data_IF_433179917458
#
_entry.id   IF_433179917458
#
_cell.length_a   1.000
_cell.length_b   1.000
_cell.length_c   1.000
_cell.angle_alpha   90.00
_cell.angle_beta   90.00
_cell.angle_gamma   90.00
#
_symmetry.space_group_name_H-M   'P 1'
#
loop_
_entity.id
_entity.type
_entity.pdbx_description
1 polymer ?
2 non-polymer ?
3 non-polymer ?
4 water ?
#
# COMPACT_ATOMS: atom_id res chain seq x y z
N UNK A 9 -20.60 -13.44 -20.81
CA UNK A 9 -21.18 -12.98 -19.55
C UNK A 9 -22.45 -13.75 -19.09
N UNK A 10 -22.42 -15.08 -19.24
CA UNK A 10 -23.29 -15.94 -18.46
C UNK A 10 -22.89 -15.95 -16.99
N UNK A 11 -22.30 -14.84 -16.52
CA UNK A 11 -21.93 -14.62 -15.11
C UNK A 11 -22.43 -13.28 -14.57
N UNK A 12 -22.83 -12.32 -15.42
CA UNK A 12 -23.46 -11.09 -14.96
C UNK A 12 -24.91 -10.93 -15.41
N UNK A 13 -25.37 -11.63 -16.46
CA UNK A 13 -26.82 -11.81 -16.61
C UNK A 13 -27.34 -12.75 -15.52
N UNK A 14 -26.82 -14.01 -15.38
CA UNK A 14 -26.89 -14.67 -14.05
C UNK A 14 -25.83 -14.09 -13.13
N UNK A 15 -26.15 -12.98 -12.47
CA UNK A 15 -25.22 -12.24 -11.62
C UNK A 15 -24.71 -13.09 -10.47
N UNK A 16 -23.52 -13.67 -10.64
CA UNK A 16 -22.98 -14.59 -9.64
C UNK A 16 -22.80 -13.92 -8.29
N UNK A 17 -22.25 -12.69 -8.27
CA UNK A 17 -22.06 -11.98 -7.01
C UNK A 17 -23.39 -11.77 -6.30
N UNK A 18 -24.43 -11.39 -7.04
CA UNK A 18 -25.72 -11.13 -6.40
C UNK A 18 -26.35 -12.39 -5.84
N UNK A 19 -26.14 -13.54 -6.50
CA UNK A 19 -26.68 -14.78 -5.95
C UNK A 19 -25.96 -15.19 -4.67
N UNK A 20 -24.63 -15.03 -4.63
CA UNK A 20 -23.90 -15.28 -3.40
C UNK A 20 -24.31 -14.28 -2.32
N UNK A 21 -24.46 -13.01 -2.69
CA UNK A 21 -24.88 -12.02 -1.72
C UNK A 21 -26.23 -12.37 -1.12
N UNK A 22 -27.19 -12.81 -1.94
CA UNK A 22 -28.47 -13.27 -1.41
C UNK A 22 -28.27 -14.44 -0.46
N UNK A 23 -27.47 -15.42 -0.88
CA UNK A 23 -27.24 -16.59 -0.04
C UNK A 23 -26.68 -16.21 1.32
N UNK A 24 -25.91 -15.11 1.39
CA UNK A 24 -25.28 -14.75 2.65
C UNK A 24 -26.29 -14.08 3.58
N UNK A 25 -27.13 -13.17 3.06
CA UNK A 25 -28.21 -12.64 3.90
C UNK A 25 -29.21 -13.72 4.28
N UNK A 26 -29.44 -14.69 3.41
CA UNK A 26 -30.36 -15.78 3.73
C UNK A 26 -29.84 -16.59 4.91
N UNK A 27 -28.67 -17.21 4.76
CA UNK A 27 -28.21 -18.19 5.72
C UNK A 27 -27.15 -17.67 6.69
N UNK A 28 -26.44 -16.59 6.36
CA UNK A 28 -25.30 -16.25 7.18
C UNK A 28 -24.19 -17.27 6.99
N UNK A 29 -23.15 -17.13 7.79
CA UNK A 29 -21.98 -17.98 7.60
C UNK A 29 -22.29 -19.43 7.97
N UNK A 30 -22.73 -20.21 6.99
CA UNK A 30 -22.93 -21.64 7.10
C UNK A 30 -21.77 -22.40 6.46
N UNK A 31 -21.72 -23.71 6.70
CA UNK A 31 -20.82 -24.57 5.94
C UNK A 31 -21.15 -24.53 4.45
N UNK A 32 -22.42 -24.39 4.11
CA UNK A 32 -22.81 -24.27 2.70
C UNK A 32 -22.30 -22.97 2.10
N UNK A 33 -22.40 -21.86 2.83
CA UNK A 33 -21.86 -20.59 2.35
C UNK A 33 -20.34 -20.67 2.23
N UNK A 34 -19.67 -21.28 3.21
CA UNK A 34 -18.22 -21.39 3.15
C UNK A 34 -17.79 -22.21 1.94
N UNK A 35 -18.50 -23.30 1.67
CA UNK A 35 -18.20 -24.11 0.49
C UNK A 35 -18.42 -23.30 -0.79
N UNK A 36 -19.52 -22.55 -0.85
CA UNK A 36 -19.73 -21.69 -2.00
C UNK A 36 -18.57 -20.71 -2.15
N UNK A 37 -18.23 -20.03 -1.05
CA UNK A 37 -17.15 -19.06 -1.10
C UNK A 37 -15.85 -19.69 -1.58
N UNK A 38 -15.52 -20.89 -1.08
CA UNK A 38 -14.24 -21.49 -1.45
C UNK A 38 -14.15 -21.80 -2.93
N UNK A 39 -15.30 -22.02 -3.59
CA UNK A 39 -15.35 -22.33 -5.02
C UNK A 39 -15.28 -21.10 -5.93
N UNK A 40 -15.43 -19.88 -5.41
CA UNK A 40 -15.26 -18.70 -6.23
C UNK A 40 -13.81 -18.61 -6.71
N UNK A 41 -13.63 -18.10 -7.94
CA UNK A 41 -12.29 -17.76 -8.39
C UNK A 41 -11.75 -16.64 -7.50
N UNK A 42 -10.44 -16.62 -7.23
CA UNK A 42 -9.90 -15.58 -6.34
C UNK A 42 -10.36 -14.19 -6.70
N UNK A 43 -10.23 -13.80 -7.97
CA UNK A 43 -10.71 -12.50 -8.40
C UNK A 43 -12.14 -12.27 -7.95
N UNK A 44 -13.01 -13.25 -8.20
CA UNK A 44 -14.42 -13.08 -7.88
C UNK A 44 -14.64 -12.95 -6.38
N UNK A 45 -13.86 -13.71 -5.60
CA UNK A 45 -13.94 -13.58 -4.14
C UNK A 45 -13.56 -12.18 -3.68
N UNK A 46 -12.46 -11.63 -4.21
CA UNK A 46 -12.07 -10.29 -3.80
C UNK A 46 -13.07 -9.26 -4.28
N UNK A 47 -13.55 -9.41 -5.52
CA UNK A 47 -14.58 -8.51 -6.01
C UNK A 47 -15.82 -8.55 -5.12
N UNK A 48 -16.14 -9.71 -4.55
CA UNK A 48 -17.32 -9.82 -3.70
C UNK A 48 -17.15 -9.03 -2.41
N UNK A 49 -15.99 -9.11 -1.78
CA UNK A 49 -15.83 -8.38 -0.53
C UNK A 49 -15.73 -6.88 -0.78
N UNK A 50 -15.26 -6.49 -1.97
CA UNK A 50 -15.11 -5.08 -2.28
C UNK A 50 -16.44 -4.38 -2.54
N UNK A 51 -17.43 -5.07 -3.09
CA UNK A 51 -18.59 -4.42 -3.69
C UNK A 51 -19.93 -4.86 -3.11
N UNK A 52 -19.97 -5.25 -1.85
CA UNK A 52 -21.21 -5.73 -1.26
C UNK A 52 -21.76 -4.75 -0.22
N UNK A 53 -23.07 -4.83 -0.02
CA UNK A 53 -23.74 -4.01 0.98
C UNK A 53 -23.14 -4.28 2.36
N UNK A 54 -23.34 -3.32 3.26
CA UNK A 54 -22.65 -3.37 4.54
C UNK A 54 -23.05 -4.57 5.39
N UNK A 55 -24.23 -5.15 5.15
CA UNK A 55 -24.61 -6.35 5.88
C UNK A 55 -23.80 -7.56 5.41
N UNK A 56 -23.60 -7.70 4.10
CA UNK A 56 -22.77 -8.80 3.59
C UNK A 56 -21.32 -8.60 4.00
N UNK A 57 -20.82 -7.36 3.92
CA UNK A 57 -19.44 -7.08 4.33
C UNK A 57 -19.21 -7.43 5.79
N UNK A 58 -20.19 -7.14 6.66
CA UNK A 58 -20.07 -7.51 8.06
C UNK A 58 -19.92 -9.02 8.23
N UNK A 59 -20.77 -9.77 7.53
CA UNK A 59 -20.71 -11.22 7.63
C UNK A 59 -19.41 -11.77 7.06
N UNK A 60 -18.86 -11.14 6.02
CA UNK A 60 -17.58 -11.59 5.50
C UNK A 60 -16.44 -11.25 6.45
N UNK A 61 -16.61 -10.20 7.27
CA UNK A 61 -15.69 -9.82 8.35
C UNK A 61 -15.95 -10.58 9.65
N UNK A 62 -17.05 -11.30 9.73
CA UNK A 62 -17.46 -12.07 10.90
C UNK A 62 -16.36 -12.98 11.43
N UNK A 63 -16.42 -13.29 12.74
CA UNK A 63 -15.48 -14.24 13.34
C UNK A 63 -15.66 -15.64 12.80
N UNK A 64 -16.86 -15.98 12.31
CA UNK A 64 -17.09 -17.31 11.78
C UNK A 64 -16.30 -17.58 10.50
N UNK A 65 -16.01 -16.54 9.71
CA UNK A 65 -15.33 -16.71 8.44
C UNK A 65 -13.82 -16.56 8.55
N UNK A 66 -13.29 -16.18 9.71
CA UNK A 66 -11.85 -16.00 9.82
C UNK A 66 -11.05 -17.25 9.48
N UNK A 67 -11.42 -18.47 9.91
CA UNK A 67 -10.65 -19.64 9.46
C UNK A 67 -10.57 -19.77 7.95
N UNK A 68 -11.67 -19.51 7.26
CA UNK A 68 -11.68 -19.59 5.80
C UNK A 68 -10.68 -18.62 5.20
N UNK A 69 -10.66 -17.38 5.70
CA UNK A 69 -9.74 -16.37 5.19
C UNK A 69 -8.30 -16.69 5.54
N UNK A 70 -8.04 -17.18 6.74
CA UNK A 70 -6.68 -17.58 7.10
C UNK A 70 -6.15 -18.59 6.09
N UNK A 71 -6.96 -19.61 5.76
CA UNK A 71 -6.50 -20.65 4.85
C UNK A 71 -6.15 -20.08 3.49
N UNK A 72 -7.01 -19.21 2.94
CA UNK A 72 -6.69 -18.52 1.69
C UNK A 72 -5.39 -17.73 1.83
N UNK A 73 -5.26 -16.99 2.93
CA UNK A 73 -4.05 -16.19 3.14
C UNK A 73 -2.81 -17.07 3.13
N UNK A 74 -2.90 -18.26 3.74
CA UNK A 74 -1.70 -19.08 3.96
C UNK A 74 -1.33 -19.91 2.74
N UNK A 75 -2.24 -20.04 1.78
CA UNK A 75 -1.96 -20.71 0.51
C UNK A 75 -1.33 -19.80 -0.52
N UNK A 76 -1.27 -18.49 -0.27
CA UNK A 76 -0.66 -17.57 -1.23
C UNK A 76 0.81 -17.89 -1.41
N UNK A 77 1.25 -17.97 -2.66
CA UNK A 77 2.65 -18.22 -2.93
C UNK A 77 3.10 -17.31 -4.07
N UNK A 78 4.40 -17.03 -4.11
CA UNK A 78 4.94 -16.26 -5.21
C UNK A 78 5.19 -17.14 -6.42
N UNK A 79 5.22 -16.49 -7.58
CA UNK A 79 5.50 -17.20 -8.83
C UNK A 79 6.91 -17.80 -8.82
N UNK A 80 7.90 -17.01 -8.44
CA UNK A 80 9.31 -17.37 -8.57
C UNK A 80 9.74 -18.21 -7.35
N UNK A 81 9.85 -17.55 -6.21
CA UNK A 81 10.37 -18.11 -4.96
C UNK A 81 9.22 -18.83 -4.25
N UNK A 82 9.16 -20.17 -4.40
CA UNK A 82 8.02 -20.95 -3.93
C UNK A 82 8.10 -21.28 -2.44
N UNK A 83 9.18 -20.93 -1.75
CA UNK A 83 9.22 -21.13 -0.31
C UNK A 83 8.69 -19.92 0.46
N UNK A 84 8.65 -18.74 -0.17
CA UNK A 84 8.18 -17.54 0.49
C UNK A 84 6.78 -17.74 1.05
N UNK A 85 6.54 -17.13 2.21
CA UNK A 85 5.23 -17.17 2.84
C UNK A 85 4.95 -15.82 3.49
N UNK A 86 3.75 -15.30 3.27
CA UNK A 86 3.33 -14.06 3.92
C UNK A 86 3.12 -14.27 5.41
N UNK A 87 3.53 -13.27 6.19
CA UNK A 87 3.38 -13.28 7.64
C UNK A 87 2.16 -12.47 8.03
N UNK A 88 1.70 -12.70 9.25
CA UNK A 88 0.49 -12.02 9.74
C UNK A 88 0.57 -10.52 9.46
N UNK A 89 -0.40 -9.94 8.72
CA UNK A 89 -0.31 -8.53 8.32
C UNK A 89 -0.75 -7.53 9.38
N UNK A 90 -0.42 -7.81 10.66
CA UNK A 90 -0.38 -6.87 11.78
C UNK A 90 -1.78 -6.36 12.15
N UNK A 91 -2.24 -5.07 11.85
CA UNK A 91 -3.66 -4.78 12.13
C UNK A 91 -4.55 -4.97 10.92
N UNK A 92 -3.97 -5.08 9.73
CA UNK A 92 -4.75 -5.45 8.56
C UNK A 92 -5.15 -6.91 8.66
N UNK A 93 -6.43 -7.19 8.47
CA UNK A 93 -6.87 -8.58 8.45
C UNK A 93 -6.19 -9.34 7.30
N UNK A 94 -6.06 -10.66 7.47
CA UNK A 94 -5.59 -11.48 6.36
C UNK A 94 -6.58 -11.46 5.19
N UNK A 95 -7.87 -11.32 5.48
CA UNK A 95 -8.87 -11.23 4.41
C UNK A 95 -8.64 -9.99 3.55
N UNK A 96 -8.39 -8.84 4.18
CA UNK A 96 -8.15 -7.63 3.43
C UNK A 96 -6.78 -7.68 2.74
N UNK A 97 -5.80 -8.29 3.38
CA UNK A 97 -4.52 -8.52 2.69
C UNK A 97 -4.74 -9.37 1.45
N UNK A 98 -5.47 -10.48 1.59
CA UNK A 98 -5.66 -11.40 0.48
C UNK A 98 -6.38 -10.73 -0.68
N UNK A 99 -7.53 -10.10 -0.40
CA UNK A 99 -8.32 -9.51 -1.49
C UNK A 99 -7.59 -8.37 -2.17
N UNK A 100 -6.95 -7.49 -1.40
CA UNK A 100 -6.17 -6.43 -2.01
C UNK A 100 -5.05 -6.97 -2.89
N UNK A 101 -4.37 -8.01 -2.40
CA UNK A 101 -3.26 -8.60 -3.16
C UNK A 101 -3.77 -9.31 -4.42
N UNK A 102 -4.93 -9.95 -4.33
CA UNK A 102 -5.47 -10.61 -5.52
C UNK A 102 -5.86 -9.56 -6.58
N UNK A 103 -6.53 -8.49 -6.17
CA UNK A 103 -6.88 -7.47 -7.16
C UNK A 103 -5.65 -6.77 -7.71
N UNK A 104 -4.61 -6.61 -6.88
CA UNK A 104 -3.37 -6.03 -7.38
C UNK A 104 -2.75 -6.92 -8.45
N UNK A 105 -2.69 -8.23 -8.19
CA UNK A 105 -2.19 -9.15 -9.20
C UNK A 105 -3.04 -9.09 -10.46
N UNK A 106 -4.36 -8.96 -10.30
CA UNK A 106 -5.24 -8.89 -11.48
C UNK A 106 -4.97 -7.62 -12.28
N UNK A 107 -4.77 -6.49 -11.59
CA UNK A 107 -4.38 -5.25 -12.25
C UNK A 107 -3.17 -5.46 -13.15
N UNK A 108 -2.14 -6.15 -12.63
CA UNK A 108 -0.91 -6.32 -13.40
C UNK A 108 -1.11 -7.20 -14.64
N UNK A 109 -1.99 -8.22 -14.56
CA UNK A 109 -2.33 -8.98 -15.76
C UNK A 109 -2.88 -8.08 -16.87
N UNK A 110 -3.64 -7.06 -16.47
CA UNK A 110 -4.33 -6.16 -17.38
C UNK A 110 -3.52 -4.92 -17.74
N UNK A 111 -2.20 -4.94 -17.54
CA UNK A 111 -1.47 -3.70 -17.75
C UNK A 111 -1.12 -3.49 -19.23
N UNK A 112 -0.44 -4.47 -19.82
CA UNK A 112 -0.13 -4.46 -21.25
C UNK A 112 -1.43 -4.57 -22.04
N UNK A 113 -2.00 -5.77 -22.07
CA UNK A 113 -3.36 -5.97 -22.55
C UNK A 113 -4.31 -5.12 -21.73
N UNK A 114 -5.08 -4.25 -22.38
CA UNK A 114 -6.30 -3.69 -21.80
C UNK A 114 -6.01 -2.86 -20.54
N UNK A 115 -5.19 -1.82 -20.70
CA UNK A 115 -4.79 -0.96 -19.58
C UNK A 115 -5.99 -0.35 -18.86
N UNK A 116 -7.20 -0.54 -19.38
CA UNK A 116 -8.38 0.05 -18.75
C UNK A 116 -8.68 -0.62 -17.41
N UNK A 117 -8.82 -1.94 -17.42
CA UNK A 117 -9.07 -2.69 -16.21
C UNK A 117 -7.93 -2.55 -15.22
N UNK A 118 -6.74 -2.23 -15.70
CA UNK A 118 -5.60 -2.03 -14.81
C UNK A 118 -5.87 -0.91 -13.82
N UNK A 119 -6.34 0.25 -14.29
CA UNK A 119 -6.62 1.37 -13.40
C UNK A 119 -7.74 1.04 -12.42
N UNK A 120 -8.77 0.32 -12.88
CA UNK A 120 -9.90 0.04 -12.01
C UNK A 120 -9.52 -0.93 -10.89
N UNK A 121 -8.78 -1.99 -11.23
CA UNK A 121 -8.46 -3.01 -10.22
C UNK A 121 -7.46 -2.46 -9.22
N UNK A 122 -6.43 -1.77 -9.71
CA UNK A 122 -5.47 -1.08 -8.85
C UNK A 122 -6.16 -0.12 -7.87
N UNK A 123 -7.19 0.60 -8.33
CA UNK A 123 -7.87 1.55 -7.45
C UNK A 123 -8.69 0.82 -6.39
N UNK A 124 -9.29 -0.31 -6.74
CA UNK A 124 -9.96 -1.11 -5.73
C UNK A 124 -8.96 -1.68 -4.74
N UNK A 125 -7.84 -2.16 -5.24
CA UNK A 125 -6.90 -2.84 -4.36
C UNK A 125 -6.35 -1.87 -3.32
N UNK A 126 -6.15 -0.61 -3.72
CA UNK A 126 -5.67 0.45 -2.82
C UNK A 126 -6.80 1.10 -2.01
N UNK A 127 -7.82 1.61 -2.69
CA UNK A 127 -8.86 2.38 -2.01
C UNK A 127 -9.61 1.51 -1.01
N UNK A 128 -10.07 0.35 -1.46
CA UNK A 128 -10.91 -0.50 -0.60
C UNK A 128 -10.09 -1.31 0.41
N UNK A 129 -8.97 -1.90 -0.01
CA UNK A 129 -8.26 -2.84 0.85
C UNK A 129 -6.91 -2.32 1.35
N UNK A 130 -6.50 -1.13 0.94
CA UNK A 130 -5.21 -0.52 1.33
C UNK A 130 -4.04 -1.48 1.13
N UNK A 131 -4.02 -2.12 -0.03
CA UNK A 131 -2.92 -2.99 -0.40
C UNK A 131 -1.66 -2.15 -0.60
N UNK A 132 -0.60 -2.52 0.12
CA UNK A 132 0.70 -1.84 -0.02
C UNK A 132 1.21 -1.87 -1.45
N UNK A 133 1.09 -3.02 -2.12
CA UNK A 133 1.67 -3.13 -3.45
C UNK A 133 0.95 -2.22 -4.44
N UNK A 134 -0.36 -2.01 -4.26
CA UNK A 134 -1.10 -1.10 -5.13
C UNK A 134 -0.65 0.34 -4.91
N UNK A 135 -0.56 0.76 -3.64
CA UNK A 135 0.07 2.03 -3.28
C UNK A 135 1.40 2.20 -4.00
N UNK A 136 2.30 1.24 -3.83
CA UNK A 136 3.61 1.31 -4.48
C UNK A 136 3.48 1.44 -5.99
N UNK A 137 2.63 0.62 -6.59
CA UNK A 137 2.43 0.67 -8.02
C UNK A 137 1.87 2.02 -8.45
N UNK A 138 0.88 2.52 -7.72
CA UNK A 138 0.31 3.82 -8.06
C UNK A 138 1.38 4.92 -7.99
N UNK A 139 2.20 4.91 -6.94
CA UNK A 139 3.20 5.97 -6.80
C UNK A 139 4.27 5.85 -7.87
N UNK A 140 4.68 4.64 -8.20
CA UNK A 140 5.64 4.44 -9.27
C UNK A 140 5.11 5.00 -10.59
N UNK A 141 3.85 4.75 -10.89
CA UNK A 141 3.26 5.28 -12.11
C UNK A 141 3.25 6.80 -12.10
N UNK A 142 2.77 7.40 -11.01
CA UNK A 142 2.70 8.86 -10.94
C UNK A 142 4.08 9.48 -10.99
N UNK A 143 5.04 8.89 -10.26
CA UNK A 143 6.42 9.42 -10.27
C UNK A 143 7.00 9.33 -11.68
N UNK A 144 6.77 8.21 -12.36
CA UNK A 144 7.31 8.04 -13.70
C UNK A 144 6.71 9.00 -14.71
N UNK A 145 5.42 9.31 -14.58
CA UNK A 145 4.82 10.28 -15.51
C UNK A 145 5.42 11.67 -15.34
N UNK A 146 5.81 12.03 -14.10
CA UNK A 146 6.47 13.32 -13.87
C UNK A 146 7.89 13.31 -14.41
N UNK A 147 8.53 12.15 -14.48
CA UNK A 147 9.88 12.09 -15.04
C UNK A 147 9.86 12.27 -16.55
N UNK A 148 8.82 11.82 -17.22
CA UNK A 148 8.73 12.01 -18.67
C UNK A 148 8.16 13.37 -19.06
N UNK A 149 7.21 13.89 -18.29
CA UNK A 149 6.58 15.19 -18.53
C UNK A 149 6.53 15.95 -17.21
N UNK A 150 7.60 16.66 -16.91
CA UNK A 150 7.73 17.37 -15.63
C UNK A 150 7.05 18.75 -15.65
N UNK A 151 5.77 18.79 -16.04
CA UNK A 151 4.97 20.02 -16.00
C UNK A 151 4.22 20.10 -14.67
N UNK A 152 3.98 21.33 -14.23
CA UNK A 152 3.49 21.57 -12.88
C UNK A 152 2.20 20.81 -12.60
N UNK A 153 1.42 20.53 -13.65
CA UNK A 153 0.16 19.83 -13.48
C UNK A 153 0.38 18.43 -12.95
N UNK A 154 1.39 17.71 -13.48
CA UNK A 154 1.65 16.36 -13.02
C UNK A 154 2.25 16.35 -11.63
N UNK A 155 3.17 17.29 -11.36
CA UNK A 155 3.77 17.40 -10.02
C UNK A 155 2.69 17.62 -8.97
N UNK A 156 1.69 18.44 -9.29
CA UNK A 156 0.67 18.76 -8.31
C UNK A 156 -0.28 17.58 -8.10
N UNK A 157 -0.41 16.72 -9.10
CA UNK A 157 -1.23 15.54 -8.90
C UNK A 157 -0.49 14.49 -8.08
N UNK A 158 0.81 14.32 -8.33
CA UNK A 158 1.61 13.48 -7.45
C UNK A 158 1.54 14.01 -6.02
N UNK A 159 1.80 15.31 -5.84
CA UNK A 159 1.77 15.92 -4.52
C UNK A 159 0.42 15.74 -3.84
N UNK A 160 -0.67 15.89 -4.60
CA UNK A 160 -2.00 15.78 -4.01
C UNK A 160 -2.27 14.37 -3.52
N UNK A 161 -1.89 13.37 -4.31
CA UNK A 161 -2.06 11.99 -3.87
C UNK A 161 -1.31 11.74 -2.58
N UNK A 162 -0.02 12.05 -2.57
CA UNK A 162 0.82 11.75 -1.41
C UNK A 162 0.25 12.40 -0.17
N UNK A 163 -0.19 13.66 -0.27
CA UNK A 163 -0.70 14.34 0.91
C UNK A 163 -2.05 13.77 1.34
N UNK A 164 -2.90 13.41 0.36
CA UNK A 164 -4.19 12.81 0.68
C UNK A 164 -4.03 11.43 1.34
N UNK A 165 -3.21 10.56 0.75
CA UNK A 165 -3.18 9.16 1.18
C UNK A 165 -2.13 8.86 2.24
N UNK A 166 -1.40 9.90 2.68
CA UNK A 166 -0.32 9.74 3.65
C UNK A 166 -0.73 8.90 4.86
N UNK A 167 -1.77 9.34 5.57
CA UNK A 167 -2.20 8.66 6.79
C UNK A 167 -2.53 7.20 6.53
N UNK A 168 -3.24 6.92 5.43
CA UNK A 168 -3.60 5.56 5.13
C UNK A 168 -2.40 4.71 4.74
N UNK A 169 -1.43 5.32 4.07
CA UNK A 169 -0.29 4.53 3.65
C UNK A 169 0.65 4.25 4.83
N UNK A 170 0.68 5.13 5.84
CA UNK A 170 1.48 4.89 7.03
C UNK A 170 0.96 3.74 7.88
N UNK A 171 -0.26 3.25 7.60
CA UNK A 171 -0.72 2.03 8.26
C UNK A 171 0.21 0.86 7.96
N UNK A 172 0.98 0.93 6.88
CA UNK A 172 1.96 -0.10 6.60
C UNK A 172 3.29 0.11 7.36
N UNK A 173 3.28 0.95 8.41
CA UNK A 173 4.44 1.19 9.29
C UNK A 173 5.68 1.45 8.44
N UNK A 174 6.83 0.84 8.72
CA UNK A 174 8.07 1.28 8.11
C UNK A 174 8.01 1.28 6.58
N UNK A 175 7.58 0.22 5.89
CA UNK A 175 7.56 0.28 4.42
C UNK A 175 6.62 1.35 3.88
N UNK A 176 5.50 1.63 4.54
CA UNK A 176 4.66 2.75 4.14
C UNK A 176 5.36 4.08 4.25
N UNK A 177 6.06 4.32 5.38
CA UNK A 177 6.79 5.57 5.55
C UNK A 177 7.89 5.71 4.51
N UNK A 178 8.57 4.61 4.17
CA UNK A 178 9.63 4.67 3.17
C UNK A 178 9.06 4.86 1.76
N UNK A 179 7.84 4.41 1.54
CA UNK A 179 7.19 4.68 0.26
C UNK A 179 6.92 6.17 0.15
N UNK A 180 6.38 6.75 1.22
CA UNK A 180 6.03 8.16 1.22
C UNK A 180 7.26 9.04 1.13
N UNK A 181 8.32 8.69 1.86
CA UNK A 181 9.55 9.48 1.82
C UNK A 181 10.11 9.49 0.41
N UNK A 182 10.03 8.36 -0.26
CA UNK A 182 10.58 8.26 -1.60
C UNK A 182 9.77 9.12 -2.58
N UNK A 183 8.44 9.15 -2.44
CA UNK A 183 7.64 10.05 -3.27
C UNK A 183 7.95 11.51 -2.98
N UNK A 184 8.17 11.86 -1.71
CA UNK A 184 8.49 13.24 -1.37
C UNK A 184 9.85 13.65 -1.94
N UNK A 185 10.83 12.74 -1.87
CA UNK A 185 12.17 13.01 -2.41
C UNK A 185 12.10 13.32 -3.90
N UNK A 186 11.37 12.50 -4.66
CA UNK A 186 11.18 12.81 -6.07
C UNK A 186 10.41 14.12 -6.25
N UNK A 187 9.36 14.34 -5.46
CA UNK A 187 8.63 15.59 -5.53
C UNK A 187 9.57 16.79 -5.31
N UNK A 188 10.40 16.73 -4.27
CA UNK A 188 11.31 17.84 -3.97
C UNK A 188 12.23 18.10 -5.15
N UNK A 189 12.66 17.06 -5.85
CA UNK A 189 13.47 17.25 -7.04
C UNK A 189 12.68 17.84 -8.20
N UNK A 190 11.45 17.37 -8.41
CA UNK A 190 10.61 17.94 -9.46
C UNK A 190 10.39 19.43 -9.21
N UNK A 191 9.86 19.77 -8.04
CA UNK A 191 9.65 21.17 -7.69
C UNK A 191 10.89 22.02 -7.90
N UNK A 192 12.08 21.45 -7.63
CA UNK A 192 13.31 22.22 -7.81
C UNK A 192 13.59 22.45 -9.29
N UNK A 193 13.33 21.45 -10.13
CA UNK A 193 13.61 21.60 -11.54
C UNK A 193 12.76 22.70 -12.19
N UNK A 194 11.65 23.08 -11.56
CA UNK A 194 10.81 24.16 -12.05
C UNK A 194 11.00 25.46 -11.29
N UNK A 195 12.01 25.53 -10.42
CA UNK A 195 12.39 26.69 -9.62
C UNK A 195 11.39 27.01 -8.51
N UNK A 196 10.40 26.14 -8.27
CA UNK A 196 9.51 26.30 -7.12
C UNK A 196 10.27 25.84 -5.88
N UNK A 197 11.09 26.76 -5.36
CA UNK A 197 12.00 26.41 -4.27
C UNK A 197 11.25 26.11 -2.98
N UNK A 198 10.25 26.94 -2.63
CA UNK A 198 9.54 26.70 -1.38
C UNK A 198 8.87 25.34 -1.36
N UNK A 199 8.27 24.93 -2.47
CA UNK A 199 7.65 23.63 -2.48
C UNK A 199 8.71 22.52 -2.36
N UNK A 200 9.86 22.73 -2.98
CA UNK A 200 10.94 21.74 -2.89
C UNK A 200 11.39 21.57 -1.45
N UNK A 201 11.65 22.69 -0.77
CA UNK A 201 12.02 22.65 0.64
C UNK A 201 10.96 21.91 1.44
N UNK A 202 9.69 22.15 1.13
CA UNK A 202 8.62 21.54 1.92
C UNK A 202 8.57 20.02 1.71
N UNK A 203 8.95 19.55 0.52
CA UNK A 203 8.88 18.13 0.25
C UNK A 203 10.08 17.41 0.84
N UNK A 204 11.24 18.05 0.77
CA UNK A 204 12.40 17.54 1.48
C UNK A 204 12.11 17.40 2.97
N UNK A 205 11.40 18.36 3.56
CA UNK A 205 11.10 18.28 4.98
C UNK A 205 10.17 17.11 5.28
N UNK A 206 9.11 16.96 4.46
CA UNK A 206 8.20 15.83 4.67
C UNK A 206 8.94 14.52 4.46
N UNK A 207 9.88 14.50 3.52
CA UNK A 207 10.69 13.31 3.28
C UNK A 207 11.44 12.92 4.54
N UNK A 208 12.14 13.88 5.17
CA UNK A 208 12.91 13.62 6.38
C UNK A 208 12.01 13.14 7.51
N UNK A 209 10.84 13.77 7.67
CA UNK A 209 9.93 13.31 8.71
C UNK A 209 9.46 11.88 8.51
N UNK A 210 9.21 11.50 7.24
CA UNK A 210 8.81 10.12 6.97
C UNK A 210 9.97 9.15 7.19
N UNK A 211 11.19 9.55 6.83
CA UNK A 211 12.35 8.69 7.07
C UNK A 211 12.57 8.50 8.57
N UNK A 212 12.36 9.56 9.35
CA UNK A 212 12.47 9.40 10.79
C UNK A 212 11.37 8.50 11.33
N UNK A 213 10.12 8.69 10.87
CA UNK A 213 9.05 7.82 11.35
C UNK A 213 9.35 6.36 11.00
N UNK A 214 9.87 6.11 9.80
CA UNK A 214 10.26 4.75 9.41
C UNK A 214 11.30 4.19 10.36
N UNK A 215 12.34 4.98 10.67
CA UNK A 215 13.38 4.53 11.60
C UNK A 215 12.76 4.12 12.92
N UNK A 216 11.90 4.97 13.47
CA UNK A 216 11.23 4.69 14.75
C UNK A 216 10.43 3.40 14.71
N UNK A 217 9.85 3.05 13.55
CA UNK A 217 8.93 1.92 13.45
C UNK A 217 9.60 0.63 13.04
N UNK A 218 10.91 0.65 12.74
CA UNK A 218 11.51 -0.51 12.09
C UNK A 218 11.46 -1.76 12.97
N UNK A 219 11.72 -1.63 14.27
CA UNK A 219 11.71 -2.84 15.10
C UNK A 219 10.33 -3.47 15.19
N UNK A 220 9.27 -2.70 15.04
CA UNK A 220 7.91 -3.23 15.07
C UNK A 220 7.35 -3.52 13.68
N UNK A 221 8.18 -3.46 12.64
CA UNK A 221 7.70 -3.60 11.26
C UNK A 221 8.23 -4.82 10.53
N UNK A 222 8.87 -5.75 11.23
CA UNK A 222 9.57 -6.84 10.53
C UNK A 222 8.62 -7.63 9.64
N UNK A 223 7.44 -7.98 10.14
CA UNK A 223 6.47 -8.71 9.31
C UNK A 223 6.05 -7.87 8.10
N UNK A 224 5.86 -6.56 8.30
CA UNK A 224 5.54 -5.70 7.17
C UNK A 224 6.69 -5.68 6.17
N UNK A 225 7.91 -5.61 6.69
CA UNK A 225 9.07 -5.50 5.81
C UNK A 225 9.23 -6.78 5.02
N UNK A 226 9.06 -7.92 5.70
CA UNK A 226 9.07 -9.20 5.04
C UNK A 226 8.02 -9.25 3.92
N UNK A 227 6.79 -8.87 4.24
CA UNK A 227 5.72 -8.93 3.23
C UNK A 227 5.93 -7.87 2.14
N UNK A 228 6.25 -6.63 2.53
CA UNK A 228 6.27 -5.54 1.56
C UNK A 228 7.31 -5.76 0.47
N UNK A 229 8.49 -6.29 0.81
CA UNK A 229 9.54 -6.48 -0.19
C UNK A 229 9.83 -7.95 -0.46
N UNK A 230 8.94 -8.84 -0.05
CA UNK A 230 9.06 -10.27 -0.33
C UNK A 230 10.37 -10.86 0.20
N UNK A 231 10.76 -10.46 1.41
CA UNK A 231 11.99 -10.96 2.05
C UNK A 231 13.24 -10.62 1.24
N UNK A 232 13.23 -9.50 0.52
CA UNK A 232 14.45 -9.07 -0.16
C UNK A 232 15.13 -7.92 0.55
N UNK A 233 14.58 -7.45 1.67
CA UNK A 233 15.19 -6.36 2.41
C UNK A 233 14.73 -5.00 1.94
N UNK A 234 15.33 -3.96 2.53
CA UNK A 234 14.92 -2.58 2.29
C UNK A 234 15.55 -1.96 1.05
N UNK A 235 16.39 -2.72 0.34
CA UNK A 235 17.15 -2.15 -0.77
C UNK A 235 16.25 -1.49 -1.81
N UNK A 236 15.12 -2.11 -2.16
CA UNK A 236 14.29 -1.53 -3.21
C UNK A 236 13.26 -0.52 -2.69
N UNK A 237 13.38 -0.11 -1.43
CA UNK A 237 12.53 0.92 -0.84
C UNK A 237 13.02 2.33 -1.10
N UNK A 238 14.12 2.48 -1.84
CA UNK A 238 14.75 3.79 -1.91
C UNK A 238 15.67 3.81 -3.11
N UNK A 239 15.98 5.03 -3.55
CA UNK A 239 16.65 5.27 -4.81
C UNK A 239 18.15 4.98 -4.75
N UNK A 240 18.70 4.89 -3.55
CA UNK A 240 20.11 4.57 -3.39
C UNK A 240 20.35 3.09 -3.22
N UNK A 241 19.29 2.29 -3.15
CA UNK A 241 19.46 0.86 -2.93
C UNK A 241 20.17 0.52 -1.64
N UNK A 242 19.90 1.29 -0.57
CA UNK A 242 20.53 1.07 0.73
C UNK A 242 19.60 0.31 1.67
N UNK A 243 20.20 -0.46 2.55
CA UNK A 243 19.51 -1.27 3.55
C UNK A 243 19.33 -0.55 4.89
N UNK A 244 20.04 0.54 5.12
CA UNK A 244 20.05 1.24 6.40
C UNK A 244 19.33 2.57 6.25
N UNK A 245 18.39 2.83 7.16
CA UNK A 245 17.66 4.09 7.14
C UNK A 245 18.55 5.26 7.54
N UNK A 246 19.51 5.02 8.45
CA UNK A 246 20.44 6.09 8.80
C UNK A 246 21.28 6.48 7.59
N UNK A 247 21.56 5.52 6.70
CA UNK A 247 22.36 5.80 5.51
C UNK A 247 21.56 6.54 4.45
N UNK A 248 20.31 6.11 4.22
CA UNK A 248 19.39 6.84 3.36
C UNK A 248 19.30 8.29 3.80
N UNK A 249 19.10 8.51 5.10
CA UNK A 249 19.08 9.85 5.67
C UNK A 249 20.34 10.61 5.31
N UNK A 250 21.50 9.97 5.50
CA UNK A 250 22.76 10.64 5.19
C UNK A 250 22.80 11.13 3.74
N UNK A 251 22.42 10.25 2.81
CA UNK A 251 22.54 10.61 1.40
C UNK A 251 21.41 11.50 0.93
N UNK A 252 20.26 11.46 1.60
CA UNK A 252 19.24 12.47 1.32
C UNK A 252 19.76 13.85 1.69
N UNK A 253 20.35 13.98 2.87
CA UNK A 253 20.83 15.29 3.34
C UNK A 253 21.92 15.84 2.45
N UNK A 254 22.82 14.98 1.96
CA UNK A 254 23.85 15.36 0.98
C UNK A 254 23.26 16.15 -0.19
N UNK A 255 22.21 15.63 -0.82
CA UNK A 255 21.65 16.32 -1.97
C UNK A 255 20.64 17.41 -1.58
N UNK A 256 19.89 17.22 -0.50
CA UNK A 256 19.00 18.28 -0.05
C UNK A 256 19.76 19.50 0.44
N UNK A 257 20.93 19.31 1.06
CA UNK A 257 21.83 20.40 1.37
C UNK A 257 21.15 21.50 2.20
N UNK A 258 21.09 22.72 1.68
CA UNK A 258 20.57 23.83 2.47
C UNK A 258 19.06 23.78 2.65
N UNK A 259 18.35 22.88 1.96
CA UNK A 259 16.91 22.74 2.19
C UNK A 259 16.61 22.21 3.58
N UNK A 260 17.55 21.47 4.17
CA UNK A 260 17.34 20.81 5.46
C UNK A 260 18.43 21.18 6.47
N UNK A 261 18.48 22.45 6.90
CA UNK A 261 19.37 22.80 8.02
C UNK A 261 18.86 22.18 9.30
N UNK A 262 19.77 22.08 10.28
CA UNK A 262 19.49 21.29 11.49
C UNK A 262 18.17 21.64 12.16
N UNK A 263 17.85 22.90 12.46
CA UNK A 263 16.57 23.18 13.13
C UNK A 263 15.38 22.60 12.40
N UNK A 264 15.44 22.57 11.07
CA UNK A 264 14.31 22.06 10.29
C UNK A 264 14.24 20.53 10.38
N UNK A 265 15.38 19.86 10.28
CA UNK A 265 15.40 18.42 10.54
C UNK A 265 14.87 18.11 11.93
N UNK A 266 15.29 18.90 12.92
CA UNK A 266 14.90 18.67 14.31
C UNK A 266 13.39 18.79 14.52
N UNK A 267 12.75 19.71 13.82
CA UNK A 267 11.31 19.88 13.92
C UNK A 267 10.57 18.70 13.29
N UNK A 268 11.02 18.23 12.12
CA UNK A 268 10.38 17.07 11.53
C UNK A 268 10.64 15.82 12.37
N UNK A 269 11.86 15.68 12.92
CA UNK A 269 12.13 14.53 13.78
C UNK A 269 11.19 14.52 14.97
N UNK A 270 10.95 15.68 15.58
CA UNK A 270 10.06 15.73 16.74
C UNK A 270 8.61 15.48 16.32
N UNK A 271 8.20 15.95 15.15
CA UNK A 271 6.87 15.58 14.66
C UNK A 271 6.76 14.07 14.49
N UNK A 272 7.77 13.44 13.87
CA UNK A 272 7.76 11.99 13.72
C UNK A 272 7.60 11.29 15.06
N UNK A 273 8.33 11.75 16.09
CA UNK A 273 8.20 11.17 17.43
C UNK A 273 6.79 11.35 17.97
N UNK A 274 6.22 12.54 17.79
CA UNK A 274 4.84 12.79 18.21
C UNK A 274 3.91 11.74 17.64
N UNK A 275 3.93 11.58 16.32
CA UNK A 275 3.10 10.58 15.65
C UNK A 275 3.34 9.19 16.23
N UNK A 276 4.60 8.85 16.48
CA UNK A 276 4.91 7.51 16.94
C UNK A 276 4.25 7.22 18.29
N UNK A 277 4.43 8.11 19.26
CA UNK A 277 3.84 7.89 20.58
C UNK A 277 2.33 8.10 20.61
N UNK A 278 1.81 8.87 19.66
CA UNK A 278 0.39 9.25 19.64
C UNK A 278 -0.46 8.30 18.83
N UNK A 279 0.13 7.60 17.88
CA UNK A 279 -0.64 6.77 16.96
C UNK A 279 -0.19 5.32 16.96
N UNK A 280 1.11 5.07 17.08
CA UNK A 280 1.60 3.71 17.16
C UNK A 280 2.05 3.41 18.58
N UNK A 281 1.21 3.74 19.56
CA UNK A 281 1.46 3.57 21.00
C UNK A 281 2.23 2.28 21.29
N UNK A 282 1.57 1.14 21.10
CA UNK A 282 2.22 -0.17 21.28
C UNK A 282 3.49 -0.34 20.46
X LIG B 1 14.83 8.01 -1.59
X LIG B 1 14.25 6.90 -2.26
X LIG B 1 14.14 8.22 -0.25
X LIG B 1 14.93 9.16 0.50
X LIG C 1 19.07 9.79 14.60
X LIG D 1 26.48 7.27 6.44
X LIG E 1 -9.10 -12.72 8.87
X LIG F 1 20.35 8.04 12.47
X LIG G 1 5.00 12.77 10.56
X LIG H 1 18.20 11.38 17.49
X LIG I 1 -5.89 12.39 -5.06
X LIG J 1 10.29 5.02 -8.15
#
# INVERSE_FOLDING_TARGET
GAMGGSMIKGKLMPNSLKDVQKLICDEGITDNVITTLSRLKPFDLAMLKATSDNKVKTLLDSDELKPFWVNKFNKLRLEKDHIFQFRNPDPQSRADFYCGYVLYLAALKEKQKEISSYYDYLNLSFTTFNCFYAAQEILTFLIGACKNDTKRENIDLLYNFVTSQSTQIQEHKTPGCLLLANAYFYLAGFYLSLDLKAESIECYKECWGQLHLAQLLETDSEREIHNAYFNKGLATSNAFGLNSISEIKARCLDLASEALPYPARNVMEANAVKTFENRFKDSMSTAGKDDERSITRPIIL
EDO C1 O1 C2 O2
IOD I
IOD I
IOD I
IOD I
IOD I
IOD I
IOD I
IOD I
#
